data_IF_385561166723
#
_entry.id   IF_385561166723
#
_cell.length_a   1.000
_cell.length_b   1.000
_cell.length_c   1.000
_cell.angle_alpha   90.00
_cell.angle_beta   90.00
_cell.angle_gamma   90.00
#
_symmetry.space_group_name_H-M   'P 1'
#
loop_
_entity.id
_entity.type
_entity.pdbx_description
1 polymer ?
#
# COMPACT_ATOMS: atom_id res chain seq x y z
N UNK A 1 5.66 6.97 26.56
CA UNK A 1 6.34 7.53 25.02
C UNK A 1 5.72 8.07 24.41
N UNK A 2 6.03 9.79 23.98
CA UNK A 2 5.00 9.97 23.10
C UNK A 2 5.92 10.43 21.51
N UNK A 3 5.12 9.81 20.53
CA UNK A 3 5.56 9.63 19.56
C UNK A 3 4.67 10.32 18.27
N UNK A 4 4.61 11.28 17.43
CA UNK A 4 4.77 11.50 16.07
C UNK A 4 5.14 10.59 15.25
N UNK A 5 4.08 10.30 14.51
CA UNK A 5 3.76 9.67 13.48
C UNK A 5 3.10 10.44 11.91
N UNK A 6 4.55 10.59 11.07
CA UNK A 6 3.85 11.57 9.84
C UNK A 6 3.98 10.82 8.24
N UNK A 7 2.66 11.27 7.91
CA UNK A 7 2.55 10.58 6.18
C UNK A 7 2.51 12.20 5.65
N UNK A 8 2.13 12.14 4.32
CA UNK A 8 1.53 13.35 3.46
C UNK A 8 0.36 13.30 3.29
N UNK A 9 -0.21 12.33 3.17
CA UNK A 9 -1.59 12.08 2.82
C UNK A 9 -2.92 11.12 3.52
N UNK A 10 -4.26 11.67 3.15
CA UNK A 10 -5.46 11.37 3.66
C UNK A 10 -6.10 10.35 3.52
N UNK A 11 -5.38 9.21 1.72
CA UNK A 11 -6.43 8.82 1.13
C UNK A 11 -5.91 7.13 0.52
N UNK A 12 -6.22 6.06 0.79
CA UNK A 12 -5.83 5.27 1.26
C UNK A 12 -4.83 4.49 0.72
N UNK A 13 -3.37 4.92 1.04
CA UNK A 13 -2.43 4.07 0.43
C UNK A 13 -1.58 3.39 1.19
N UNK A 14 -0.62 2.69 0.92
CA UNK A 14 -0.25 1.35 1.46
C UNK A 14 0.25 2.18 2.90
N UNK A 15 1.34 3.29 2.89
CA UNK A 15 1.86 3.82 3.20
C UNK A 15 1.15 4.65 4.65
N UNK A 16 -0.07 5.05 4.29
CA UNK A 16 -1.03 5.67 5.68
C UNK A 16 -1.82 4.48 6.16
N UNK A 17 -2.44 3.84 5.50
CA UNK A 17 -2.52 2.19 5.72
C UNK A 17 -1.80 1.81 6.95
N UNK A 18 -0.53 1.69 6.97
CA UNK A 18 0.69 1.60 7.49
C UNK A 18 0.54 2.23 8.45
N UNK A 19 0.70 3.48 8.76
CA UNK A 19 0.83 4.42 9.63
C UNK A 19 -0.65 4.70 10.51
N UNK A 20 -1.55 4.17 10.17
CA UNK A 20 -2.88 4.58 10.58
C UNK A 20 -2.98 2.87 11.62
N UNK A 21 -2.44 1.71 10.99
CA UNK A 21 -2.34 0.64 12.20
C UNK A 21 -1.23 0.64 12.87
N UNK A 22 -0.44 0.93 12.59
CA UNK A 22 0.94 0.99 13.71
C UNK A 22 0.45 2.08 14.77
N UNK A 23 -0.04 3.28 14.60
CA UNK A 23 -0.40 4.43 15.58
C UNK A 23 -1.22 3.50 16.22
N UNK A 24 -2.64 3.21 15.89
CA UNK A 24 -3.60 2.32 16.84
C UNK A 24 -3.20 1.01 17.52
N UNK A 25 -2.00 0.24 16.82
CA UNK A 25 -1.39 -0.52 17.48
C UNK A 25 -0.29 -0.40 18.82
N UNK A 26 0.28 0.69 18.41
CA UNK A 26 0.94 1.51 19.60
C UNK A 26 0.08 2.39 20.76
N UNK A 27 -0.71 2.79 20.96
CA UNK A 27 -1.75 3.44 21.43
C UNK A 27 -2.22 1.86 22.29
N UNK A 28 -2.53 1.03 21.68
CA UNK A 28 -3.15 -0.63 22.09
C UNK A 28 -2.06 -1.07 23.24
N UNK A 29 -0.80 -0.35 23.04
CA UNK A 29 0.40 -1.15 23.67
C UNK A 29 0.83 0.30 24.95
N UNK A 30 -0.21 1.65 25.18
CA UNK A 30 0.02 2.48 26.37
C UNK A 30 0.91 3.39 25.87
N UNK A 31 1.55 3.82 24.29
CA UNK A 31 2.17 4.54 23.72
C UNK A 31 0.81 5.92 23.61
N UNK A 32 1.45 7.23 23.35
CA UNK A 32 0.85 8.52 23.43
C UNK A 32 1.15 8.89 21.81
N UNK A 33 0.08 8.37 21.20
CA UNK A 33 0.53 8.84 19.63
C UNK A 33 -0.63 9.67 18.69
N UNK A 34 -0.26 10.60 18.33
CA UNK A 34 -0.12 11.75 17.07
C UNK A 34 0.24 11.29 15.85
N UNK A 35 -0.86 11.45 14.40
CA UNK A 35 -1.23 11.51 13.39
C UNK A 35 -0.87 12.77 12.79
N UNK A 36 0.74 13.06 11.54
CA UNK A 36 0.62 14.47 11.20
C UNK A 36 0.58 14.22 9.46
N UNK A 37 -0.51 15.21 9.17
CA UNK A 37 -0.51 14.50 7.54
C UNK A 37 -0.94 16.26 6.87
N UNK A 38 -1.14 15.95 5.51
CA UNK A 38 -1.28 17.36 4.76
C UNK A 38 -2.90 16.77 4.31
N UNK A 39 -4.04 17.67 5.21
CA UNK A 39 -5.73 17.62 4.17
C UNK A 39 -5.83 18.22 2.93
N UNK A 40 -5.20 17.25 1.94
CA UNK A 40 -5.31 17.91 0.50
C UNK A 40 -6.87 17.79 0.10
N UNK A 41 -7.12 18.94 -0.66
CA UNK A 41 -8.09 19.16 -1.15
C UNK A 41 -9.22 19.60 -0.10
N UNK A 42 -9.19 20.40 1.00
CA UNK A 42 -10.23 19.82 2.36
C UNK A 42 -10.41 19.02 2.95
N UNK A 43 -9.57 17.89 2.76
CA UNK A 43 -9.60 16.82 3.30
C UNK A 43 -9.37 16.91 5.33
N UNK A 44 -10.25 16.44 6.23
CA UNK A 44 -9.99 17.10 7.87
C UNK A 44 -10.00 16.08 8.22
N UNK A 45 -10.11 14.45 7.75
CA UNK A 45 -9.91 13.19 7.98
C UNK A 45 -9.21 12.45 7.22
N UNK A 46 -8.77 10.98 7.75
CA UNK A 46 -8.70 10.21 6.98
C UNK A 46 -9.19 9.58 6.24
N UNK A 47 -9.39 8.48 5.35
CA UNK A 47 -9.83 7.95 4.38
C UNK A 47 -10.77 6.59 5.40
N UNK A 48 -10.69 6.62 6.36
CA UNK A 48 -11.44 6.19 7.51
C UNK A 48 -11.69 6.32 8.62
N UNK A 49 -12.38 5.89 9.81
CA UNK A 49 -12.31 6.45 11.38
C UNK A 49 -10.90 5.64 11.33
N UNK A 50 -10.22 6.68 12.58
CA UNK A 50 -9.23 6.52 13.48
C UNK A 50 -9.41 5.81 14.61
N UNK A 51 -9.03 5.03 15.64
CA UNK A 51 -8.98 4.30 16.70
C UNK A 51 -8.98 5.94 17.95
N UNK A 52 -10.07 5.85 18.84
CA UNK A 52 -9.81 6.56 20.13
C UNK A 52 -8.62 6.62 20.61
N UNK A 53 -7.95 7.89 21.27
CA UNK A 53 -6.54 7.81 21.83
C UNK A 53 -5.68 8.14 20.58
N UNK A 54 -5.95 7.88 19.58
CA UNK A 54 -4.65 8.66 18.62
C UNK A 54 -5.24 10.32 18.34
N UNK A 55 -4.17 10.65 18.12
CA UNK A 55 -4.40 12.35 18.14
C UNK A 55 -4.11 12.53 16.79
N UNK A 56 -4.66 13.57 16.20
CA UNK A 56 -4.90 13.40 14.48
C UNK A 56 -5.05 15.41 13.92
N UNK A 57 -3.74 15.26 13.32
CA UNK A 57 -3.38 16.75 12.99
C UNK A 57 -3.17 16.46 11.37
N UNK A 58 -4.61 16.77 10.43
CA UNK A 58 -4.55 17.08 8.90
C UNK A 58 -4.35 19.27 9.11
N UNK A 59 -3.01 18.80 8.27
CA UNK A 59 -3.01 20.13 8.28
C UNK A 59 -3.31 20.68 6.87
N UNK A 60 -4.23 21.51 6.76
CA UNK A 60 -4.82 22.51 5.33
C UNK A 60 -3.68 22.54 4.35
N UNK A 61 -3.68 21.94 3.24
CA UNK A 61 -3.07 21.94 2.13
C UNK A 61 -4.13 22.34 0.59
N UNK A 62 -4.39 23.40 0.21
CA UNK A 62 -5.09 23.86 -0.75
C UNK A 62 -4.47 23.45 -2.29
N UNK A 63 -5.41 22.28 -2.74
CA UNK A 63 -4.70 22.51 -4.02
C UNK A 63 -4.83 23.46 -5.22
N UNK A 64 -3.66 23.75 -5.69
CA UNK A 64 -3.39 24.48 -7.19
C UNK A 64 -3.00 24.18 -8.54
N UNK A 65 -4.21 24.61 -9.09
CA UNK A 65 -4.06 23.60 -10.60
C UNK A 65 -2.99 24.23 -11.72
N UNK A 66 -2.37 25.16 -11.74
CA UNK A 66 -1.42 25.76 -11.93
C UNK A 66 0.59 24.79 -11.51
N UNK A 67 0.16 24.60 -10.44
CA UNK A 67 1.68 23.71 -9.76
C UNK A 67 2.13 22.65 -10.18
N UNK A 68 3.53 22.59 -10.33
CA UNK A 68 4.53 21.61 -11.32
C UNK A 68 4.30 20.20 -9.90
N UNK A 69 4.41 19.02 -10.11
CA UNK A 69 4.71 17.87 -9.10
C UNK A 69 5.69 18.11 -8.21
N UNK A 70 7.08 19.19 -8.71
CA UNK A 70 8.07 19.32 -7.69
C UNK A 70 7.75 20.55 -7.23
N UNK A 71 7.31 21.83 -7.49
CA UNK A 71 6.62 22.43 -6.24
C UNK A 71 5.55 21.88 -5.58
N UNK A 72 5.07 21.30 -5.43
CA UNK A 72 3.69 20.49 -5.06
C UNK A 72 4.55 19.74 -3.75
N UNK A 73 5.40 19.14 -4.37
CA UNK A 73 6.62 18.77 -3.30
C UNK A 73 7.31 19.15 -2.00
N UNK A 74 7.85 20.22 -2.86
CA UNK A 74 8.32 21.45 -2.27
C UNK A 74 7.67 22.46 -0.76
N UNK A 75 6.76 22.59 -1.71
CA UNK A 75 5.31 23.13 -0.73
C UNK A 75 4.70 22.67 0.02
N UNK A 76 4.47 21.04 0.24
CA UNK A 76 4.21 19.95 0.82
C UNK A 76 5.06 19.79 2.32
N UNK A 77 6.37 19.90 1.82
CA UNK A 77 7.48 20.01 3.08
C UNK A 77 7.19 20.95 3.79
N UNK A 78 7.62 22.58 2.91
CA UNK A 78 7.43 24.02 3.89
C UNK A 78 6.09 23.47 4.71
N UNK A 79 5.13 23.33 3.90
CA UNK A 79 3.66 23.22 4.77
C UNK A 79 3.12 22.35 6.40
N UNK A 80 4.08 21.31 6.02
CA UNK A 80 3.65 19.97 7.08
C UNK A 80 5.16 20.53 8.16
N UNK A 81 6.42 21.13 7.66
CA UNK A 81 7.03 21.38 8.38
C UNK A 81 6.85 22.69 9.33
N UNK A 82 6.27 23.51 8.58
CA UNK A 82 5.37 24.90 9.85
C UNK A 82 4.96 24.73 10.60
N UNK A 83 3.67 23.84 10.07
CA UNK A 83 2.92 23.32 11.42
C UNK A 83 3.21 22.49 12.03
N UNK A 84 4.52 21.58 11.94
CA UNK A 84 5.07 21.22 12.87
C UNK A 84 6.01 21.88 13.80
N UNK A 85 6.65 23.00 13.58
CA UNK A 85 7.42 24.12 14.28
C UNK A 85 6.44 24.61 14.98
N UNK A 86 5.10 25.59 14.22
CA UNK A 86 4.23 26.11 15.20
C UNK A 86 3.60 25.11 16.38
N UNK A 87 3.36 23.91 15.89
CA UNK A 87 2.73 23.49 17.17
C UNK A 87 3.43 23.39 18.63
N UNK A 88 4.67 23.78 18.13
CA UNK A 88 5.48 23.64 19.21
C UNK A 88 5.47 22.14 20.20
N UNK A 89 5.34 21.40 20.06
CA UNK A 89 4.91 19.71 20.89
C UNK A 89 6.43 19.44 20.70
N UNK A 90 6.08 18.27 22.28
CA UNK A 90 7.42 17.74 21.95
C UNK A 90 7.04 16.29 22.15
N UNK A 91 8.12 15.67 21.27
CA UNK A 91 7.75 14.06 21.33
C UNK A 91 9.39 13.72 21.46
N UNK A 92 8.75 12.38 22.26
CA UNK A 92 10.11 11.72 22.10
C UNK A 92 10.57 10.99 20.78
N UNK A 93 9.74 11.04 19.73
CA UNK A 93 9.98 9.93 18.64
C UNK A 93 9.27 10.98 17.56
N UNK A 94 10.31 11.25 16.45
CA UNK A 94 9.53 11.66 14.77
C UNK A 94 9.44 10.86 14.24
N UNK A 95 8.39 9.88 13.73
CA UNK A 95 8.54 9.26 12.78
C UNK A 95 7.96 9.13 11.23
N UNK A 96 8.73 9.68 10.08
CA UNK A 96 7.94 9.61 8.93
C UNK A 96 8.37 8.10 8.69
N UNK A 97 6.92 8.37 7.17
CA UNK A 97 6.62 7.22 6.41
C UNK A 97 6.63 7.12 4.91
N UNK A 98 7.02 8.95 4.61
CA UNK A 98 7.42 8.75 3.40
C UNK A 98 8.44 10.12 3.40
N UNK A 99 8.76 10.11 2.08
CA UNK A 99 10.31 10.89 1.78
C UNK A 99 9.63 12.30 1.94
N UNK A 100 8.13 13.08 1.86
CA UNK A 100 7.88 14.38 2.01
C UNK A 100 7.52 14.83 3.80
N UNK A 101 7.47 13.85 3.79
CA UNK A 101 7.42 13.76 5.74
C UNK A 101 8.35 13.37 6.36
N UNK A 102 9.28 12.80 5.79
CA UNK A 102 10.74 13.11 6.41
C UNK A 102 11.33 14.26 6.46
N UNK A 103 11.51 14.97 5.08
CA UNK A 103 11.98 16.10 4.70
C UNK A 103 11.39 17.43 5.79
N UNK A 104 9.98 17.01 5.97
CA UNK A 104 9.46 18.26 6.47
C UNK A 104 10.01 18.26 8.06
N UNK A 105 9.58 17.08 8.81
CA UNK A 105 10.25 16.99 10.63
C UNK A 105 11.82 17.24 10.15
N UNK A 106 12.98 17.04 8.60
CA UNK A 106 14.00 17.40 8.96
C UNK A 106 14.57 18.74 8.96
N UNK A 107 13.48 19.09 7.99
CA UNK A 107 13.00 21.19 8.12
C UNK A 107 12.92 21.88 9.38
N UNK A 108 11.98 21.06 10.03
CA UNK A 108 11.55 21.60 10.91
C UNK A 108 12.23 21.94 12.34
N UNK A 109 13.98 21.45 12.28
CA UNK A 109 14.67 20.75 13.08
C UNK A 109 14.64 19.69 14.07
N UNK A 110 13.89 18.86 13.85
CA UNK A 110 13.33 17.68 14.98
C UNK A 110 13.75 16.32 14.00
N UNK A 111 14.86 16.05 15.18
CA UNK A 111 15.53 14.27 14.89
C UNK A 111 14.42 13.65 14.40
N UNK A 112 14.96 13.12 12.97
CA UNK A 112 13.84 12.42 12.27
C UNK A 112 14.26 10.74 12.16
N UNK A 113 13.29 9.36 12.51
CA UNK A 113 13.40 8.71 11.97
C UNK A 113 12.34 8.47 10.87
N UNK A 114 13.23 7.09 10.09
CA UNK A 114 12.10 6.82 8.94
C UNK A 114 11.82 5.55 8.67
N UNK A 115 10.54 4.87 7.99
CA UNK A 115 10.53 4.06 7.26
C UNK A 115 10.35 3.96 5.72
N UNK A 116 11.15 2.81 5.36
CA UNK A 116 11.34 3.28 3.96
C UNK A 116 10.37 1.73 3.42
N UNK A 117 9.41 2.57 2.90
CA UNK A 117 8.33 1.29 2.33
C UNK A 117 8.87 0.36 1.32
N UNK A 118 9.28 1.10 0.51
CA UNK A 118 9.78 0.95 -1.13
C UNK A 118 10.40 2.01 -1.52
N UNK A 119 11.32 1.81 -2.70
CA UNK A 119 12.29 2.52 -3.42
C UNK A 119 11.97 3.10 -4.97
N UNK A 120 11.39 4.03 -5.29
CA UNK A 120 11.06 4.27 -6.10
C UNK A 120 11.78 5.43 -7.13
N UNK A 121 12.04 5.14 -8.32
CA UNK A 121 13.12 5.16 -9.22
C UNK A 121 12.33 7.10 -9.84
N UNK A 122 12.98 7.75 -10.19
CA UNK A 122 11.99 9.19 -10.18
C UNK A 122 12.70 9.87 -10.86
N UNK A 123 12.11 10.71 -11.90
CA UNK A 123 12.79 11.24 -12.88
C UNK A 123 12.89 13.09 -12.49
N UNK A 124 11.73 13.27 -11.64
CA UNK A 124 11.58 14.56 -11.40
C UNK A 124 12.56 15.32 -10.29
N UNK A 125 13.30 16.18 -10.61
CA UNK A 125 14.71 16.35 -10.18
C UNK A 125 14.44 16.42 -8.56
N UNK A 126 13.49 17.66 -7.76
CA UNK A 126 12.66 17.82 -6.68
C UNK A 126 12.55 17.13 -6.02
N UNK A 127 12.01 15.54 -6.64
CA UNK A 127 11.46 14.03 -6.06
C UNK A 127 12.37 13.29 -5.70
N UNK A 128 13.80 13.58 -6.74
CA UNK A 128 15.05 12.91 -6.64
C UNK A 128 15.71 13.15 -5.42
N UNK A 129 15.94 14.32 -5.20
CA UNK A 129 16.64 15.24 -3.84
C UNK A 129 15.78 14.77 -2.95
N UNK A 130 14.26 14.89 -2.43
CA UNK A 130 13.10 14.84 -1.16
C UNK A 130 13.56 13.27 -1.27
N UNK A 131 13.57 12.27 -1.89
CA UNK A 131 13.92 10.81 -1.54
C UNK A 131 15.36 10.90 -0.93
N UNK A 132 16.52 11.12 -1.88
CA UNK A 132 17.80 10.91 -1.51
C UNK A 132 18.15 11.48 0.42
N UNK A 133 18.06 13.08 0.36
CA UNK A 133 17.55 13.33 1.68
C UNK A 133 16.95 12.43 2.99
N UNK A 134 15.45 12.01 2.48
CA UNK A 134 14.78 11.40 3.10
C UNK A 134 15.32 9.62 3.73
N UNK A 135 16.43 9.32 2.62
CA UNK A 135 17.68 8.22 2.82
C UNK A 135 18.53 8.11 4.15
N UNK A 136 19.46 9.36 3.71
CA UNK A 136 20.50 10.06 3.82
C UNK A 136 20.84 10.40 5.19
N UNK A 137 19.73 11.16 5.34
CA UNK A 137 19.76 12.21 6.82
C UNK A 137 18.64 12.12 8.18
N UNK A 138 17.42 10.92 7.60
CA UNK A 138 17.14 10.40 9.20
C UNK A 138 18.47 9.93 10.12
N UNK A 139 18.50 10.08 11.41
CA UNK A 139 19.00 9.55 12.41
C UNK A 139 19.09 8.31 12.13
N UNK A 140 18.02 7.27 12.12
CA UNK A 140 17.68 5.72 12.18
C UNK A 140 16.56 5.53 11.22
N UNK A 141 16.91 4.72 10.23
CA UNK A 141 15.75 3.95 9.28
C UNK A 141 15.34 2.84 9.41
N UNK A 142 13.96 2.01 8.96
CA UNK A 142 13.61 0.99 9.13
C UNK A 142 13.13 0.24 7.71
N UNK A 143 12.87 -0.57 7.39
CA UNK A 143 12.49 -1.36 6.51
C UNK A 143 11.38 -2.44 6.74
N UNK A 144 10.42 -2.66 5.72
CA UNK A 144 9.55 -3.41 5.81
C UNK A 144 9.80 -4.85 5.15
N UNK A 145 11.06 -4.80 4.72
CA UNK A 145 11.42 -6.08 4.51
C UNK A 145 13.10 -5.91 4.44
N UNK A 146 13.48 -7.34 4.08
CA UNK A 146 15.19 -7.03 3.85
C UNK A 146 15.65 -7.19 2.88
N UNK A 147 14.63 -7.38 1.55
CA UNK A 147 14.71 -6.83 0.07
C UNK A 147 14.95 -4.99 0.60
N UNK A 148 13.66 -4.90 0.68
CA UNK A 148 14.22 -3.05 0.48
C UNK A 148 15.78 -2.89 1.47
N UNK A 149 15.80 -3.34 2.42
CA UNK A 149 17.16 -3.13 3.44
C UNK A 149 18.55 -3.66 2.59
N UNK A 150 18.27 -4.08 1.57
CA UNK A 150 19.48 -4.72 1.25
C UNK A 150 19.37 -3.72 -0.24
N UNK A 151 18.04 -3.25 -0.72
CA UNK A 151 18.44 -1.80 -1.68
C UNK A 151 18.66 -1.06 -0.99
N UNK A 152 18.32 -0.38 0.40
CA UNK A 152 19.29 0.85 0.99
C UNK A 152 20.20 0.77 1.18
N UNK A 153 21.13 0.07 1.38
CA UNK A 153 22.09 -0.59 1.69
C UNK A 153 23.03 -0.52 0.44
N UNK A 154 22.56 -1.08 -0.72
CA UNK A 154 23.46 -1.25 -1.96
C UNK A 154 23.69 0.40 -2.83
N UNK A 155 22.27 1.05 -2.43
CA UNK A 155 22.67 2.29 -3.04
C UNK A 155 22.62 3.34 -2.62
N UNK A 156 22.42 3.76 -0.87
CA UNK A 156 22.64 4.32 0.14
C UNK A 156 23.94 4.31 1.61
N UNK A 157 24.61 2.66 1.04
CA UNK A 157 25.50 2.82 2.24
C UNK A 157 24.51 2.14 3.83
N UNK A 158 23.28 2.26 4.01
CA UNK A 158 22.80 2.77 5.07
C UNK A 158 22.12 1.18 5.86
N UNK A 159 22.28 0.56 6.81
CA UNK A 159 21.79 -0.29 7.48
C UNK A 159 20.81 -0.05 8.13
N UNK A 160 18.98 -0.43 7.46
CA UNK A 160 18.36 -0.15 8.20
C UNK A 160 17.93 -1.83 9.11
N UNK A 161 16.72 -1.45 10.25
CA UNK A 161 16.45 -2.24 10.80
C UNK A 161 15.15 -2.82 9.92
N UNK A 162 14.69 -3.92 10.00
CA UNK A 162 13.69 -4.82 9.22
C UNK A 162 12.72 -4.96 10.54
N UNK A 163 11.73 -4.12 10.24
CA UNK A 163 10.04 -4.65 10.78
C UNK A 163 8.83 -4.50 9.57
N UNK A 164 8.55 -5.98 9.77
CA UNK A 164 7.76 -6.29 8.78
C UNK A 164 6.05 -5.39 9.11
N UNK A 165 5.27 -5.30 8.02
CA UNK A 165 3.58 -4.78 8.09
C UNK A 165 3.27 -5.49 8.96
N UNK A 166 1.77 -5.30 9.56
CA UNK A 166 0.97 -6.26 10.21
C UNK A 166 0.22 -6.28 9.43
N UNK A 167 -1.07 -7.08 9.41
CA UNK A 167 -2.27 -7.29 9.03
C UNK A 167 -3.92 -7.45 9.83
N UNK A 168 -4.75 -6.81 9.11
CA UNK A 168 -5.49 -6.51 10.03
C UNK A 168 -6.53 -8.12 9.88
N UNK A 169 -5.69 -9.55 9.95
CA UNK A 169 -6.38 -10.31 9.55
C UNK A 169 -7.71 -10.71 10.41
N UNK A 170 -8.36 -10.43 11.16
CA UNK A 170 -9.69 -11.29 11.65
C UNK A 170 -10.45 -10.07 10.59
N UNK A 171 -10.16 -8.40 10.36
CA UNK A 171 -11.32 -8.00 9.94
C UNK A 171 -11.17 -8.65 8.43
N UNK A 172 -10.25 -8.75 7.88
CA UNK A 172 -10.28 -9.50 6.01
C UNK A 172 -11.13 -10.83 6.33
N UNK A 173 -10.82 -11.63 7.35
CA UNK A 173 -11.52 -12.89 7.22
C UNK A 173 -12.71 -12.94 7.74
N UNK A 174 -13.60 -11.34 8.59
CA UNK A 174 -14.59 -11.63 8.65
C UNK A 174 -15.47 -11.21 7.10
N UNK A 175 -14.66 -10.59 6.46
CA UNK A 175 -15.58 -10.58 4.90
C UNK A 175 -15.86 -11.85 4.66
N UNK A 176 -15.22 -12.67 4.71
CA UNK A 176 -15.62 -14.27 4.00
C UNK A 176 -16.85 -14.58 5.19
N UNK A 177 -17.30 -14.08 5.99
CA UNK A 177 -18.50 -14.38 7.11
C UNK A 177 -19.06 -13.54 6.61
N UNK A 178 -18.92 -12.39 5.46
CA UNK A 178 -20.01 -11.52 5.45
C UNK A 178 -20.76 -11.78 4.18
N UNK A 179 -22.07 -13.02 4.26
CA UNK A 179 -22.68 -13.48 3.54
C UNK A 179 -23.35 -12.82 2.45
N UNK A 180 -23.87 -11.29 3.13
CA UNK A 180 -24.74 -10.09 2.63
C UNK A 180 -24.03 -9.44 1.15
N UNK A 181 -22.55 -8.92 2.05
CA UNK A 181 -21.71 -7.84 0.93
C UNK A 181 -21.16 -8.72 0.29
N UNK A 182 -20.72 -10.35 0.32
CA UNK A 182 -20.51 -11.42 -1.03
C UNK A 182 -21.53 -10.99 -1.85
N UNK A 183 -22.58 -11.42 -1.27
CA UNK A 183 -23.61 -11.99 -2.38
C UNK A 183 -24.30 -10.28 -3.13
N UNK A 184 -23.90 -9.12 -2.53
CA UNK A 184 -24.02 -8.19 -3.04
C UNK A 184 -22.95 -7.87 -3.80
N UNK A 185 -21.43 -8.08 -4.00
CA UNK A 185 -20.46 -8.23 -5.05
C UNK A 185 -20.49 -9.74 -5.86
N UNK A 186 -21.07 -10.35 -5.71
CA UNK A 186 -21.43 -11.28 -6.74
C UNK A 186 -22.18 -10.87 -7.41
N UNK A 187 -23.77 -10.51 -7.13
CA UNK A 187 -24.63 -10.29 -7.90
C UNK A 187 -24.07 -9.27 -9.36
N UNK A 188 -23.35 -8.24 -8.68
CA UNK A 188 -23.01 -6.60 -8.98
C UNK A 188 -21.73 -7.00 -10.76
N UNK A 189 -21.15 -8.20 -10.18
CA UNK A 189 -19.50 -8.11 -10.61
C UNK A 189 -19.69 -9.62 -11.11
N UNK A 190 -20.48 -10.82 -11.10
CA UNK A 190 -20.28 -11.93 -11.26
C UNK A 190 -18.46 -12.30 -10.57
N UNK A 191 -18.05 -13.85 -11.51
CA UNK A 191 -17.18 -14.26 -10.78
C UNK A 191 -15.86 -13.56 -11.57
N UNK A 192 -14.93 -12.73 -10.67
CA UNK A 192 -14.10 -11.94 -10.73
C UNK A 192 -12.89 -12.25 -10.58
N UNK A 193 -11.35 -11.82 -11.08
CA UNK A 193 -10.12 -11.72 -11.32
C UNK A 193 -10.01 -9.83 -10.45
N UNK A 194 -9.53 -10.09 -9.04
CA UNK A 194 -9.52 -8.57 -8.76
C UNK A 194 -7.77 -8.10 -8.60
N UNK A 195 -7.82 -7.09 -8.95
CA UNK A 195 -6.40 -5.60 -8.65
C UNK A 195 -6.50 -4.56 -7.52
N UNK A 196 -6.29 -4.61 -6.50
CA UNK A 196 -5.92 -3.63 -5.49
C UNK A 196 -4.65 -2.54 -5.99
N UNK A 197 -5.52 -1.43 -5.60
CA UNK A 197 -4.16 -0.30 -5.77
C UNK A 197 -3.82 0.93 -6.98
N UNK A 198 -4.89 0.48 -7.57
CA UNK A 198 -5.14 1.27 -8.89
C UNK A 198 -4.29 1.18 -10.24
N UNK A 199 -4.69 2.11 -11.34
CA UNK A 199 -4.35 2.07 -12.56
C UNK A 199 -2.92 2.76 -12.48
N UNK A 200 -1.83 2.53 -12.07
CA UNK A 200 -0.77 3.10 -12.34
C UNK A 200 0.94 1.70 -12.98
N UNK A 201 1.75 2.28 -13.31
CA UNK A 201 2.73 1.36 -13.52
C UNK A 201 3.46 0.36 -12.88
N UNK A 202 4.09 1.06 -11.91
CA UNK A 202 4.53 0.01 -10.07
C UNK A 202 2.96 -1.03 -10.18
N UNK A 203 1.51 -0.85 -10.21
CA UNK A 203 1.22 -1.84 -9.63
C UNK A 203 0.77 -3.32 -11.46
N UNK A 204 1.19 -2.98 -12.00
CA UNK A 204 1.30 -3.74 -13.53
C UNK A 204 0.20 -4.03 -13.82
N UNK A 205 -1.07 -3.38 -14.24
CA UNK A 205 -1.92 -3.69 -14.60
C UNK A 205 -2.34 -3.87 -15.79
N UNK A 206 -1.71 -3.24 -16.51
CA UNK A 206 -1.58 -3.55 -18.04
C UNK A 206 -0.54 -4.82 -18.22
N UNK A 207 -0.13 -5.62 -17.79
CA UNK A 207 0.08 -6.69 -17.60
C UNK A 207 -0.71 -7.86 -17.47
N UNK A 208 -1.13 -7.06 -16.25
CA UNK A 208 -2.51 -8.22 -15.92
C UNK A 208 -3.56 -7.96 -16.78
N UNK A 209 -3.93 -7.04 -17.10
CA UNK A 209 -4.82 -6.91 -18.46
C UNK A 209 -4.48 -7.67 -19.82
N UNK A 210 -3.28 -7.74 -20.43
CA UNK A 210 -3.00 -8.91 -20.97
C UNK A 210 -3.06 -10.25 -20.96
N UNK A 211 -2.78 -10.56 -19.74
CA UNK A 211 -2.51 -11.88 -19.20
C UNK A 211 -3.81 -12.12 -18.67
N UNK A 212 -5.02 -11.47 -18.27
CA UNK A 212 -6.30 -11.54 -18.29
C UNK A 212 -6.72 -12.15 -19.58
N UNK A 213 -6.97 -11.00 -20.87
CA UNK A 213 -7.32 -11.40 -21.94
C UNK A 213 -6.92 -12.71 -22.71
N UNK A 214 -5.56 -13.14 -22.29
CA UNK A 214 -5.51 -14.41 -22.62
C UNK A 214 -5.60 -15.81 -21.96
N UNK A 215 -5.93 -15.29 -20.69
CA UNK A 215 -6.48 -16.33 -19.70
C UNK A 215 -8.21 -16.71 -20.48
N UNK A 216 -8.73 -15.71 -20.51
CA UNK A 216 -10.27 -15.34 -21.18
C UNK A 216 -10.27 -16.27 -22.00
N UNK A 217 -9.61 -15.62 -23.06
CA UNK A 217 -9.64 -16.74 -24.38
C UNK A 217 -8.92 -18.32 -24.81
N UNK A 218 -8.34 -18.71 -23.76
CA UNK A 218 -7.72 -19.96 -23.11
C UNK A 218 -8.71 -20.63 -23.14
N UNK A 219 -9.96 -20.82 -22.07
CA UNK A 219 -10.79 -21.98 -21.97
C UNK A 219 -12.17 -21.15 -21.49
N UNK A 220 -13.26 -21.94 -22.22
CA UNK A 220 -14.71 -21.83 -21.70
C UNK A 220 -15.39 -21.12 -20.18
N UNK A 221 -14.73 -22.29 -19.40
CA UNK A 221 -14.35 -22.23 -18.17
C UNK A 221 -13.95 -20.56 -17.10
N UNK A 222 -13.30 -20.11 -17.70
CA UNK A 222 -13.18 -18.45 -18.25
C UNK A 222 -13.65 -17.44 -18.44
N UNK A 223 -14.96 -17.77 -19.43
CA UNK A 223 -15.31 -16.67 -20.45
C UNK A 223 -16.72 -15.73 -19.30
N UNK A 224 -16.57 -16.30 -18.17
CA UNK A 224 -17.57 -15.41 -17.16
C UNK A 224 -16.95 -14.44 -16.71
N UNK A 225 -15.60 -14.68 -16.28
CA UNK A 225 -14.52 -13.82 -15.63
C UNK A 225 -14.76 -12.10 -16.17
N UNK A 226 -14.68 -11.67 -14.69
CA UNK A 226 -14.45 -9.90 -15.11
C UNK A 226 -12.92 -9.87 -14.59
N UNK A 227 -12.72 -8.70 -15.22
CA UNK A 227 -11.34 -8.03 -14.20
C UNK A 227 -12.25 -7.04 -13.30
N UNK A 228 -11.60 -6.92 -12.63
CA UNK A 228 -12.20 -6.03 -11.96
C UNK A 228 -11.14 -4.93 -11.13
N UNK A 229 -11.22 -3.54 -10.76
CA UNK A 229 -9.67 -2.80 -10.65
C UNK A 229 -10.69 -2.08 -9.29
N UNK A 230 -9.93 -1.70 -8.25
CA UNK A 230 -10.15 -1.23 -7.35
C UNK A 230 -9.07 -0.20 -6.54
N UNK A 231 -9.40 0.82 -6.36
CA UNK A 231 -7.94 1.95 -5.96
C UNK A 231 -8.60 3.18 -6.60
N UNK A 232 -7.90 4.24 -6.06
CA UNK A 232 -7.84 5.35 -6.42
C UNK A 232 -6.93 6.05 -7.31
N UNK A 233 -6.37 7.32 -8.19
CA UNK A 233 -5.46 7.77 -8.23
C UNK A 233 -4.77 8.39 -7.22
N UNK A 234 -3.21 8.17 -7.81
CA UNK A 234 -1.95 8.34 -6.76
C UNK A 234 -1.62 9.76 -6.84
N UNK A 235 -0.29 10.15 -6.21
CA UNK A 235 0.59 12.00 -5.95
C UNK A 235 0.55 12.18 -7.72
N UNK A 236 0.95 10.82 -8.50
CA UNK A 236 1.43 11.42 -9.64
C UNK A 236 0.75 11.12 -10.48
N UNK A 237 1.28 11.77 -11.89
CA UNK A 237 0.21 11.91 -13.29
C UNK A 237 0.43 10.78 -13.96
N UNK A 238 -0.36 9.90 -13.78
CA UNK A 238 -0.68 8.49 -14.58
C UNK A 238 -1.57 8.28 -15.84
N UNK A 239 -2.29 9.90 -16.11
CA UNK A 239 -3.27 9.95 -17.29
C UNK A 239 -2.85 9.04 -18.56
N UNK A 240 -1.37 9.03 -19.09
CA UNK A 240 -0.66 8.54 -19.85
C UNK A 240 -0.66 6.97 -20.07
N UNK A 241 -0.85 6.40 -18.49
CA UNK A 241 -0.55 5.16 -18.41
C UNK A 241 -1.78 4.54 -18.25
N UNK A 242 -3.24 5.72 -17.95
CA UNK A 242 -4.04 5.24 -17.84
C UNK A 242 -4.65 5.06 -19.37
N UNK A 243 -4.62 6.11 -19.97
CA UNK A 243 -5.14 6.40 -21.02
C UNK A 243 -4.90 5.02 -21.84
N UNK A 244 -3.09 4.46 -22.16
CA UNK A 244 -2.62 3.26 -22.59
C UNK A 244 -3.41 2.05 -21.91
N UNK A 245 -3.63 1.97 -20.53
CA UNK A 245 -4.08 0.89 -20.31
C UNK A 245 -6.08 0.76 -20.83
N UNK A 246 -6.79 1.71 -20.78
CA UNK A 246 -8.02 1.92 -21.64
C UNK A 246 -8.02 1.61 -22.88
N UNK A 247 -6.80 2.15 -23.87
CA UNK A 247 -6.70 2.13 -25.09
C UNK A 247 -6.33 0.23 -25.17
N UNK A 248 -5.77 -0.42 -24.74
CA UNK A 248 -5.18 -1.64 -24.85
C UNK A 248 -6.05 -2.51 -24.25
N UNK A 249 -7.15 -2.15 -23.00
CA UNK A 249 -8.09 -3.15 -22.60
C UNK A 249 -9.22 -3.09 -23.99
N UNK A 250 -9.68 -2.04 -24.86
CA UNK A 250 -10.49 -1.94 -26.05
C UNK A 250 -9.76 -2.97 -27.51
N UNK A 251 -8.02 -2.62 -27.47
CA UNK A 251 -7.53 -3.86 -28.91
C UNK A 251 -7.71 -4.88 -28.29
N UNK A 252 -8.05 -5.99 -26.88
CA UNK A 252 -8.18 -6.81 -26.52
C UNK A 252 -9.46 -7.36 -26.11
N UNK A 253 -10.21 -6.55 -26.61
CA UNK A 253 -11.81 -6.37 -26.38
C UNK A 253 -12.00 -7.00 -25.12
N UNK A 254 -11.68 -6.18 -23.59
CA UNK A 254 -11.85 -6.24 -22.66
C UNK A 254 -12.33 -5.43 -22.11
N UNK A 255 -13.42 -5.09 -21.31
CA UNK A 255 -13.98 -4.15 -20.19
C UNK A 255 -13.64 -4.41 -18.78
N UNK A 256 -12.74 -3.58 -18.10
CA UNK A 256 -12.52 -4.04 -17.16
C UNK A 256 -13.46 -3.33 -16.13
N UNK A 257 -13.58 -3.58 -14.90
CA UNK A 257 -14.71 -2.85 -14.23
C UNK A 257 -14.21 -2.01 -13.27
N UNK A 258 -13.85 -0.61 -13.29
CA UNK A 258 -12.89 0.60 -12.48
C UNK A 258 -13.77 1.16 -11.13
N UNK A 259 -13.82 0.04 -10.09
CA UNK A 259 -14.51 0.80 -9.02
C UNK A 259 -14.23 2.02 -8.70
N UNK A 260 -12.88 2.41 -8.74
CA UNK A 260 -12.50 3.55 -7.90
C UNK A 260 -12.22 3.34 -6.71
N UNK A 261 -11.82 4.24 -5.52
CA UNK A 261 -11.84 4.12 -4.37
C UNK A 261 -12.72 3.31 -3.52
N UNK A 262 -12.27 2.32 -3.35
CA UNK A 262 -13.29 1.24 -2.45
C UNK A 262 -13.27 1.48 -0.85
N UNK A 263 -14.42 1.57 -0.09
CA UNK A 263 -15.06 2.30 1.24
C UNK A 263 -14.05 1.54 1.65
N UNK A 264 -13.56 1.43 2.91
CA UNK A 264 -13.22 0.51 3.95
C UNK A 264 -13.77 -0.14 5.14
N UNK A 265 -15.02 0.06 4.93
CA UNK A 265 -16.02 -1.10 5.55
C UNK A 265 -16.82 -2.46 4.53
N UNK A 266 -16.65 -1.79 3.00
CA UNK A 266 -16.94 -3.06 1.92
C UNK A 266 -15.46 -3.66 1.56
N UNK A 267 -14.51 -2.99 1.59
CA UNK A 267 -12.96 -3.75 1.32
C UNK A 267 -13.44 -5.29 1.93
N UNK A 268 -13.24 -5.70 2.79
CA UNK A 268 -13.59 -7.30 3.06
C UNK A 268 -14.19 -7.89 2.72
N UNK A 269 -15.61 -7.85 2.21
CA UNK A 269 -16.01 -8.01 1.49
C UNK A 269 -16.03 -8.55 -0.13
N UNK A 270 -15.65 -7.55 -0.67
CA UNK A 270 -15.21 -7.40 -2.39
C UNK A 270 -14.13 -8.29 -2.29
N UNK A 271 -13.19 -8.24 -1.36
CA UNK A 271 -11.78 -9.15 -1.52
C UNK A 271 -12.13 -10.86 -1.39
N UNK A 272 -12.71 -10.78 -0.68
CA UNK A 272 -13.37 -12.09 -0.12
C UNK A 272 -14.15 -12.94 -0.71
N UNK A 273 -14.95 -12.05 -1.80
CA UNK A 273 -15.62 -12.70 -3.19
C UNK A 273 -14.84 -12.87 -4.36
N UNK A 274 -13.83 -12.03 -4.49
CA UNK A 274 -12.78 -12.25 -5.87
C UNK A 274 -12.74 -13.49 -5.93
N UNK A 275 -12.80 -14.31 -6.87
CA UNK A 275 -11.91 -15.25 -7.27
C UNK A 275 -10.77 -15.85 -7.55
N UNK A 276 -9.46 -14.72 -7.50
CA UNK A 276 -8.57 -14.81 -7.29
C UNK A 276 -8.10 -13.14 -7.25
N UNK A 277 -6.67 -12.77 -6.55
CA UNK A 277 -6.21 -11.35 -6.66
C UNK A 277 -5.34 -11.88 -7.57
N UNK A 278 -4.89 -10.60 -8.44
CA UNK A 278 -3.89 -10.55 -9.11
C UNK A 278 -3.26 -9.40 -8.82
N UNK A 279 -1.47 -9.57 -8.46
CA UNK A 279 -0.76 -8.83 -7.78
C UNK A 279 0.64 -8.65 -8.74
N UNK A 280 0.30 -8.45 -9.98
CA UNK A 280 1.13 -8.30 -10.67
C UNK A 280 2.25 -7.19 -10.49
N UNK A 281 2.36 -6.21 -9.61
CA UNK A 281 3.00 -4.92 -9.41
C UNK A 281 4.98 -5.61 -9.43
N UNK A 282 5.22 -4.75 -10.46
CA UNK A 282 6.51 -4.77 -10.76
C UNK A 282 7.39 -4.21 -9.91
N UNK A 283 6.98 -3.15 -8.61
CA UNK A 283 8.06 -2.88 -7.58
C UNK A 283 7.06 -3.17 -6.31
N UNK A 284 7.53 -3.45 -5.20
CA UNK A 284 6.77 -3.53 -4.13
C UNK A 284 7.84 -3.23 -2.68
N UNK A 285 7.86 -3.20 -1.62
CA UNK A 285 8.38 -3.35 -0.75
C UNK A 285 7.81 -4.62 0.55
N UNK A 286 6.75 -4.89 0.18
CA UNK A 286 5.98 -5.57 1.16
C UNK A 286 4.83 -6.46 0.86
N UNK A 287 3.38 -5.99 0.08
CA UNK A 287 2.50 -6.42 -0.34
C UNK A 287 1.20 -6.56 0.32
N UNK A 288 0.95 -5.46 0.95
CA UNK A 288 -0.17 -5.73 2.00
C UNK A 288 -1.39 -5.92 1.09
N UNK A 289 -1.75 -5.20 -0.10
CA UNK A 289 -3.18 -6.20 -0.55
C UNK A 289 -3.13 -7.60 -0.96
N UNK A 290 -1.82 -8.03 -0.80
CA UNK A 290 -2.13 -9.88 -1.27
C UNK A 290 -1.64 -10.06 0.15
N UNK A 291 -1.45 -10.00 1.05
CA UNK A 291 -1.57 -10.64 2.35
C UNK A 291 -3.00 -10.23 3.03
N UNK A 292 -3.57 -9.69 2.44
CA UNK A 292 -5.27 -9.31 2.96
C UNK A 292 -6.12 -9.68 2.09
N UNK A 293 -5.62 -10.25 0.56
CA UNK A 293 -6.39 -11.36 0.07
C UNK A 293 -6.43 -12.67 0.83
N UNK A 294 -4.70 -12.72 1.20
CA UNK A 294 -4.42 -14.18 1.80
C UNK A 294 -5.26 -14.70 3.27
N UNK A 295 -5.55 -13.26 4.33
CA UNK A 295 -6.16 -13.18 5.20
C UNK A 295 -7.83 -13.80 4.87
N UNK A 296 -8.03 -13.36 4.35
CA UNK A 296 -9.92 -13.65 3.62
C UNK A 296 -9.76 -15.19 2.97
N UNK A 297 -8.52 -15.76 2.59
CA UNK A 297 -8.07 -16.70 1.92
C UNK A 297 -8.68 -16.91 0.58
N UNK A 298 -8.66 -16.14 -0.22
CA UNK A 298 -8.53 -15.56 -1.48
C UNK A 298 -7.12 -16.12 -2.05
N UNK A 299 -7.59 -17.10 -3.08
CA UNK A 299 -5.85 -17.21 -3.87
C UNK A 299 -5.08 -16.01 -4.57
N UNK A 300 -4.33 -15.95 -4.84
CA UNK A 300 -3.09 -14.81 -4.80
C UNK A 300 -2.04 -15.42 -6.13
N UNK A 301 -1.93 -14.40 -6.76
CA UNK A 301 -1.46 -14.60 -7.80
C UNK A 301 -0.22 -13.53 -7.43
N UNK A 302 1.41 -13.44 -7.61
CA UNK A 302 1.87 -12.51 -7.59
C UNK A 302 3.40 -12.45 -8.86
N UNK A 303 3.49 -11.56 -8.92
CA UNK A 303 5.20 -10.86 -9.77
C UNK A 303 6.11 -11.48 -8.89
N UNK A 304 6.69 -12.29 -10.21
CA UNK A 304 7.84 -13.42 -9.45
C UNK A 304 9.31 -12.06 -9.26
N UNK A 305 9.11 -11.74 -7.42
CA UNK A 305 10.14 -10.16 -7.15
C UNK A 305 10.76 -11.17 -5.68
N UNK A 306 12.12 -10.85 -5.57
CA UNK A 306 12.69 -10.83 -4.33
C UNK A 306 11.94 -10.95 -3.28
N UNK A 307 11.33 -9.65 -3.09
CA UNK A 307 10.34 -9.40 -1.93
C UNK A 307 9.30 -10.16 -1.44
N UNK A 308 8.55 -10.36 -2.78
CA UNK A 308 7.61 -11.15 -2.94
C UNK A 308 7.53 -12.80 -2.45
N UNK A 309 8.64 -13.20 -3.11
CA UNK A 309 8.97 -14.76 -2.70
C UNK A 309 9.33 -14.86 -1.31
N UNK A 310 10.20 -13.70 -0.28
CA UNK A 310 10.91 -13.79 0.88
C UNK A 310 9.39 -13.19 2.38
N UNK A 311 8.29 -12.60 1.30
CA UNK A 311 7.44 -12.29 2.61
C UNK A 311 6.07 -13.42 2.15
N UNK A 312 5.71 -14.00 0.83
CA UNK A 312 5.10 -14.79 0.66
C UNK A 312 5.24 -16.19 0.78
N UNK A 313 6.79 -16.52 0.16
CA UNK A 313 6.79 -18.33 -0.14
C UNK A 313 6.09 -18.91 -0.83
N UNK A 314 5.65 -20.01 -0.16
CA UNK A 314 4.82 -21.02 -1.21
C UNK A 314 3.13 -20.68 -0.65
N UNK A 315 2.72 -19.53 0.07
CA UNK A 315 1.27 -19.24 0.08
C UNK A 315 1.05 -18.61 -0.92
N UNK A 316 1.61 -18.14 -1.88
CA UNK A 316 0.74 -17.25 -3.35
C UNK A 316 1.70 -18.62 -4.49
N UNK A 317 0.65 -18.23 -6.31
CA UNK A 317 0.96 -18.27 -7.03
C UNK A 317 2.23 -17.44 -7.80
N UNK A 318 3.34 -17.43 -8.24
CA UNK A 318 4.14 -16.39 -8.99
C UNK A 318 4.37 -16.48 -10.18
N UNK A 319 4.08 -15.58 -11.42
CA UNK A 319 4.63 -15.29 -12.57
C UNK A 319 5.54 -14.40 -13.32
N UNK A 320 6.86 -14.42 -13.62
CA UNK A 320 7.92 -12.95 -13.68
C UNK A 320 7.05 -12.68 -15.29
N UNK A 321 6.86 -13.10 -16.31
CA UNK A 321 6.17 -12.55 -17.59
C UNK A 321 4.26 -12.79 -17.70
N UNK A 322 3.66 -12.11 -18.33
CA UNK A 322 2.64 -12.43 -19.01
C UNK A 322 2.19 -14.00 -19.09
N UNK A 323 2.65 -14.40 -20.04
CA UNK A 323 2.34 -15.96 -20.43
C UNK A 323 2.33 -16.50 -19.00
N UNK A 324 3.75 -16.53 -18.11
CA UNK A 324 3.60 -17.18 -16.35
C UNK A 324 2.29 -16.63 -15.87
N UNK A 325 1.95 -15.15 -15.94
CA UNK A 325 0.96 -14.93 -14.72
C UNK A 325 -0.61 -15.31 -15.73
N UNK A 326 -0.67 -15.94 -16.49
CA UNK A 326 -1.35 -16.40 -17.53
C UNK A 326 -1.68 -18.05 -16.64
N UNK A 327 -0.78 -18.84 -16.49
CA UNK A 327 -0.48 -20.11 -16.05
C UNK A 327 -1.03 -20.20 -14.67
N UNK A 328 0.00 -18.83 -13.83
CA UNK A 328 -0.22 -19.05 -12.76
C UNK A 328 -1.78 -18.59 -12.46
N UNK A 329 -2.47 -17.65 -13.16
CA UNK A 329 -3.72 -17.26 -12.78
C UNK A 329 -5.13 -18.50 -12.91
N UNK A 330 -4.57 -19.37 -14.34
CA UNK A 330 -5.26 -20.40 -14.43
C UNK A 330 -5.33 -21.44 -13.54
N UNK A 331 -4.20 -21.82 -12.74
CA UNK A 331 -3.42 -22.71 -11.58
C UNK A 331 -4.45 -22.23 -10.73
N UNK A 332 -4.33 -20.91 -10.14
CA UNK A 332 -4.94 -20.11 -8.84
C UNK A 332 -6.54 -20.76 -9.28
N UNK A 333 -6.99 -20.83 -10.02
CA UNK A 333 -8.57 -20.51 -10.65
C UNK A 333 -9.02 -22.27 -10.64
N UNK A 334 -8.19 -23.61 -10.65
CA UNK A 334 -8.75 -24.62 -10.60
C UNK A 334 -8.05 -25.50 -10.05
N UNK A 335 -6.95 -25.36 -9.60
CA UNK A 335 -6.19 -25.87 -7.90
C UNK A 335 -5.44 -24.79 -7.04
N UNK A 336 -6.05 -23.91 -6.67
CA UNK A 336 -5.24 -23.18 -5.48
C UNK A 336 -4.45 -23.34 -4.59
N UNK A 337 -3.53 -22.74 -4.14
CA UNK A 337 -2.88 -23.06 -2.96
C UNK A 337 -3.62 -23.37 -1.41
N UNK A 338 -4.17 -24.16 -0.84
CA UNK A 338 -4.48 -24.09 -0.17
C UNK A 338 -4.98 -23.10 0.96
N UNK A 339 -5.90 -23.23 1.00
CA UNK A 339 -5.91 -21.31 1.67
C UNK A 339 -5.71 -20.96 3.19
N UNK A 340 -5.47 -22.21 3.69
CA UNK A 340 -5.08 -22.01 5.31
C UNK A 340 -3.64 -21.67 5.37
N UNK A 341 -3.15 -22.23 4.50
CA UNK A 341 -1.93 -21.93 4.87
C UNK A 341 -1.04 -20.09 4.41
N UNK A 342 -2.60 -19.48 3.50
CA UNK A 342 -2.69 -17.89 2.95
C UNK A 342 -2.93 -17.24 4.76
N UNK A 343 -3.73 -18.00 5.52
CA UNK A 343 -4.63 -17.41 6.22
C UNK A 343 -3.44 -17.68 7.64
N UNK A 344 -2.17 -18.58 7.67
CA UNK A 344 -2.06 -19.01 8.85
C UNK A 344 -0.50 -18.19 8.95
N UNK A 345 -0.15 -17.72 7.57
CA UNK A 345 0.96 -16.66 7.25
C UNK A 345 0.41 -15.43 7.06
N UNK A 346 -0.56 -14.83 7.06
CA UNK A 346 -1.44 -13.53 7.15
C UNK A 346 -1.79 -13.22 8.83
N UNK A 347 -2.17 -14.64 9.69
CA UNK A 347 -2.42 -14.36 11.07
C UNK A 347 -0.79 -14.18 11.93
N UNK A 348 0.29 -14.54 11.14
CA UNK A 348 1.39 -14.61 11.90
C UNK A 348 1.89 -13.10 11.56
N UNK A 349 1.66 -12.16 10.95
CA UNK A 349 1.91 -10.63 10.47
C UNK A 349 1.05 -10.15 11.31
N UNK A 350 1.00 -9.38 12.47
CA UNK A 350 -0.12 -8.72 13.19
C UNK A 350 0.58 -7.53 13.96
N UNK A 351 -0.26 -6.17 13.84
CA UNK A 351 0.14 -4.97 14.03
C UNK A 351 0.65 -4.85 15.29
N UNK A 352 0.20 -5.61 16.01
CA UNK A 352 0.75 -5.77 17.78
C UNK A 352 2.17 -6.07 17.92
N UNK A 353 2.51 -7.11 17.17
CA UNK A 353 4.19 -7.61 17.12
C UNK A 353 5.03 -6.89 16.43
N UNK A 354 4.64 -5.66 15.11
CA UNK A 354 5.12 -4.49 14.65
C UNK A 354 5.14 -3.40 15.61
N UNK A 355 3.92 -2.88 16.16
CA UNK A 355 4.60 -1.98 17.23
C UNK A 355 5.47 -2.61 18.31
N UNK A 356 5.36 -3.47 18.64
CA UNK A 356 6.43 -4.10 19.91
C UNK A 356 7.53 -3.59 19.61
N UNK A 357 8.07 -4.41 17.99
CA UNK A 357 9.42 -3.97 17.48
C UNK A 357 10.13 -2.61 16.81
N UNK A 358 8.68 -1.93 16.90
CA UNK A 358 8.92 -0.34 16.87
C UNK A 358 9.31 0.70 18.20
N UNK A 359 8.76 -0.03 19.25
CA UNK A 359 8.67 0.29 20.61
C UNK A 359 10.01 0.30 21.06
N UNK A 360 10.56 -1.24 20.79
CA UNK A 360 12.27 -1.79 21.02
C UNK A 360 13.21 -0.82 19.93
N UNK A 361 12.46 -0.61 18.80
CA UNK A 361 13.74 0.00 18.21
C UNK A 361 13.32 1.67 18.35
N UNK A 362 12.35 2.38 19.33
CA UNK A 362 12.69 3.25 19.19
C UNK A 362 13.44 3.67 20.86
N UNK A 363 13.50 3.18 21.89
CA UNK A 363 14.15 2.91 22.65
C UNK A 363 15.71 2.64 22.95
N UNK A 364 15.87 2.08 21.24
CA UNK A 364 17.46 1.90 20.69
C UNK A 364 18.39 3.51 20.60
#
# INVERSE_FOLDING_TARGET
MRIALLTYSTKPRGGVVHTLALAEALVGLGAEVDVWTLGRGGDRAFFRPVAPGVGVHAVPFAARDDESVGERILRSIEVLGAALRDAGEQYDVVHAQDCISANAALGAGLPCRRTVHHLDTFTTPELVACHDRAVTLPTHLLCVSASVAAEVADGWGRTPVVVPNGVDARRLAGGAGDAVGRATWAAHLGRYVLALGGIEPRKGTLDLLEAFAVLRASSPDHADLELVVGGGETLFDYRDYRAAFDARAAELDVTPVVLGPVSDPDLPSLVAEAAVLGFPSTKEGFGLAAMEALAAGVPVVCRDLPVLREVFGSAVLFGASVPELVDALDRALRAPVDPDVGRALAASYTWESAARQHLEWYGA
#
